data_IF_994027475155
#
_entry.id   IF_994027475155
#
_cell.length_a   1.000
_cell.length_b   1.000
_cell.length_c   1.000
_cell.angle_alpha   90.00
_cell.angle_beta   90.00
_cell.angle_gamma   90.00
#
_symmetry.space_group_name_H-M   'P 1'
#
loop_
_entity.id
_entity.type
_entity.pdbx_description
1 polymer ?
#
# COMPACT_ATOMS: atom_id res chain seq x y z
N UNK A 1 14.93 32.05 44.30
CA UNK A 1 15.44 31.91 43.12
C UNK A 1 15.74 30.62 41.86
N UNK A 2 15.54 30.96 41.12
CA UNK A 2 15.16 29.88 39.96
C UNK A 2 16.74 29.30 39.64
N UNK A 3 16.90 28.20 40.04
CA UNK A 3 17.94 27.08 40.08
C UNK A 3 17.98 27.22 38.54
N UNK A 4 19.22 27.76 37.68
CA UNK A 4 20.04 27.73 36.34
C UNK A 4 20.52 26.34 35.90
N UNK A 5 19.97 25.40 35.03
CA UNK A 5 20.61 24.35 34.42
C UNK A 5 22.17 24.82 34.12
N UNK A 6 22.96 23.80 34.51
CA UNK A 6 24.45 24.14 34.24
C UNK A 6 24.96 23.47 33.04
N UNK A 7 25.56 24.21 32.78
CA UNK A 7 26.17 23.29 31.40
C UNK A 7 26.15 21.68 31.37
N UNK A 8 26.98 21.39 32.35
CA UNK A 8 26.97 20.19 32.20
C UNK A 8 25.84 19.41 32.44
N UNK A 9 24.96 19.83 33.28
CA UNK A 9 23.87 19.15 33.37
C UNK A 9 22.60 19.21 32.22
N UNK A 10 22.69 20.52 31.48
CA UNK A 10 21.82 20.34 30.04
C UNK A 10 22.97 19.39 29.39
N UNK A 11 23.96 19.42 29.24
CA UNK A 11 24.76 18.59 28.11
C UNK A 11 24.02 17.08 28.49
N UNK A 12 24.60 16.84 29.85
CA UNK A 12 24.27 15.39 30.31
C UNK A 12 22.83 14.98 29.72
N UNK A 13 21.57 15.70 29.88
CA UNK A 13 20.28 15.64 29.98
C UNK A 13 20.24 15.44 28.28
N UNK A 14 20.83 16.55 27.54
CA UNK A 14 20.35 16.09 25.74
C UNK A 14 21.03 14.59 25.54
N UNK A 15 22.32 14.78 25.61
CA UNK A 15 23.04 13.31 25.44
C UNK A 15 22.24 12.15 25.50
N UNK A 16 21.78 11.82 27.27
CA UNK A 16 21.12 11.00 27.61
C UNK A 16 19.64 10.40 26.87
N UNK A 17 18.92 11.90 26.75
CA UNK A 17 17.52 12.05 26.42
C UNK A 17 17.80 11.43 25.39
N UNK A 18 18.81 11.65 23.75
CA UNK A 18 18.93 11.59 22.81
C UNK A 18 19.28 9.92 22.92
N UNK A 19 20.39 9.54 23.44
CA UNK A 19 20.12 8.59 23.40
C UNK A 19 19.48 7.21 23.60
N UNK A 20 18.55 7.36 24.22
CA UNK A 20 17.53 7.33 25.15
C UNK A 20 16.52 6.53 23.98
N UNK A 21 16.03 7.78 23.44
CA UNK A 21 15.14 7.73 22.48
C UNK A 21 15.46 7.79 21.05
N UNK A 22 16.78 7.42 20.51
CA UNK A 22 17.24 6.94 19.80
C UNK A 22 17.07 5.09 20.10
N UNK A 23 17.52 4.77 20.92
CA UNK A 23 17.42 3.24 21.44
C UNK A 23 15.45 2.77 21.26
N UNK A 24 14.64 3.62 21.78
CA UNK A 24 13.81 3.49 21.62
C UNK A 24 13.46 3.28 19.95
N UNK A 25 13.66 4.11 19.37
CA UNK A 25 13.24 4.71 17.91
C UNK A 25 13.84 2.89 17.26
N UNK A 26 14.86 2.87 17.47
CA UNK A 26 15.78 1.61 16.93
C UNK A 26 15.04 -0.04 17.00
N UNK A 27 14.51 0.16 18.56
CA UNK A 27 13.52 -1.15 19.24
C UNK A 27 12.36 -0.92 18.02
N UNK A 28 11.68 0.05 17.79
CA UNK A 28 10.35 0.04 17.14
C UNK A 28 10.27 -0.59 16.04
N UNK A 29 11.55 0.57 15.48
CA UNK A 29 12.14 0.16 13.71
C UNK A 29 12.31 -1.20 13.55
N UNK A 30 13.11 -2.12 14.39
CA UNK A 30 13.48 -3.31 14.82
C UNK A 30 12.02 -4.17 15.04
N UNK A 31 11.50 -4.10 15.39
CA UNK A 31 9.64 -4.65 16.44
C UNK A 31 8.99 -4.73 14.95
N UNK A 32 8.86 -3.49 14.44
CA UNK A 32 7.75 -2.89 12.86
C UNK A 32 8.61 -3.94 11.62
N UNK A 33 9.56 -3.90 11.08
CA UNK A 33 10.28 -4.11 10.49
C UNK A 33 10.10 -5.71 10.50
N UNK A 34 9.68 -6.87 11.38
CA UNK A 34 9.77 -8.17 11.82
C UNK A 34 8.33 -8.34 12.42
N UNK A 35 7.45 -7.77 12.15
CA UNK A 35 6.10 -7.67 12.24
C UNK A 35 5.54 -7.78 11.09
N UNK A 36 6.13 -6.48 10.08
CA UNK A 36 5.84 -6.80 8.86
C UNK A 36 6.22 -8.25 7.90
N UNK A 37 7.80 -8.29 7.74
CA UNK A 37 7.85 -9.24 7.24
C UNK A 37 7.41 -10.79 7.60
N UNK A 38 7.13 -11.38 8.99
CA UNK A 38 6.65 -12.13 9.61
C UNK A 38 5.09 -12.73 9.84
N UNK A 39 4.30 -11.19 9.47
CA UNK A 39 2.77 -11.21 10.45
C UNK A 39 2.23 -10.72 9.73
N UNK A 40 2.98 -9.37 8.61
CA UNK A 40 1.50 -8.95 7.79
C UNK A 40 1.67 -9.52 6.58
N UNK A 41 2.77 -10.01 6.11
CA UNK A 41 2.80 -10.04 4.55
C UNK A 41 3.75 -11.71 4.59
N UNK A 42 3.59 -12.33 3.87
CA UNK A 42 3.96 -13.58 3.80
C UNK A 42 4.87 -13.28 2.70
N UNK A 43 6.56 -13.57 2.60
CA UNK A 43 7.49 -13.63 1.66
C UNK A 43 7.21 -14.51 0.13
N UNK A 44 7.20 -15.26 0.82
CA UNK A 44 6.53 -16.93 -0.11
C UNK A 44 5.83 -16.60 -0.84
N UNK A 45 4.67 -15.97 -0.74
CA UNK A 45 3.52 -15.03 -1.57
C UNK A 45 4.21 -14.10 -2.55
N UNK A 46 4.99 -13.40 -2.23
CA UNK A 46 6.18 -12.45 -3.51
C UNK A 46 6.57 -13.09 -4.58
N UNK A 47 5.91 -13.34 -5.75
CA UNK A 47 6.23 -14.08 -6.85
C UNK A 47 6.80 -12.91 -7.82
N UNK A 48 7.33 -13.30 -8.80
CA UNK A 48 8.14 -12.14 -9.99
C UNK A 48 6.63 -11.82 -11.05
N UNK A 49 5.61 -12.53 -10.73
CA UNK A 49 4.21 -11.65 -11.26
C UNK A 49 4.00 -10.37 -10.22
N UNK A 50 3.75 -10.90 -9.12
CA UNK A 50 3.96 -10.06 -7.89
C UNK A 50 4.45 -8.05 -8.16
N UNK A 51 5.49 -8.89 -8.60
CA UNK A 51 6.88 -7.91 -8.45
C UNK A 51 6.92 -6.99 -9.53
N UNK A 52 6.71 -7.65 -10.93
CA UNK A 52 6.03 -7.33 -12.09
C UNK A 52 4.77 -5.98 -11.96
N UNK A 53 4.03 -6.88 -11.66
CA UNK A 53 2.64 -5.69 -11.22
C UNK A 53 2.92 -4.90 -10.29
N UNK A 54 3.76 -4.87 -9.17
CA UNK A 54 4.13 -3.64 -8.90
C UNK A 54 4.59 -2.29 -9.21
N UNK A 55 5.49 -2.82 -10.73
CA UNK A 55 6.45 -2.11 -11.73
C UNK A 55 4.85 -1.29 -12.56
N UNK A 56 4.23 -2.11 -12.73
CA UNK A 56 3.51 -1.66 -13.62
C UNK A 56 2.65 -0.41 -13.20
N UNK A 57 2.17 -0.54 -11.78
CA UNK A 57 1.69 0.19 -11.12
C UNK A 57 2.04 1.50 -11.10
N UNK A 58 3.56 1.41 -10.62
CA UNK A 58 4.90 2.49 -10.61
C UNK A 58 4.91 2.90 -11.98
N UNK A 59 5.00 2.43 -12.90
CA UNK A 59 5.45 2.93 -14.54
C UNK A 59 4.16 3.53 -15.12
N UNK A 60 2.49 2.95 -14.92
CA UNK A 60 1.73 4.43 -15.05
C UNK A 60 1.21 5.09 -13.79
N UNK A 61 2.21 5.28 -13.11
CA UNK A 61 1.72 6.51 -12.10
C UNK A 61 0.57 6.39 -11.21
N UNK A 62 -0.39 4.92 -11.04
CA UNK A 62 -1.44 4.69 -10.43
C UNK A 62 -1.83 5.53 -9.68
N UNK A 63 -0.96 5.47 -8.19
CA UNK A 63 -0.69 6.01 -7.06
C UNK A 63 -1.29 7.61 -7.20
N UNK A 64 -0.90 8.46 -8.15
CA UNK A 64 -1.30 9.89 -8.51
C UNK A 64 -2.78 9.91 -8.68
N UNK A 65 -3.63 9.17 -8.43
CA UNK A 65 -4.95 8.85 -8.72
C UNK A 65 -6.08 7.80 -7.61
N UNK A 66 -5.14 7.04 -7.25
CA UNK A 66 -5.37 5.85 -6.43
C UNK A 66 -4.86 6.04 -5.28
N UNK A 67 -5.34 5.32 -3.73
CA UNK A 67 -4.42 5.10 -3.04
C UNK A 67 -4.54 3.14 -2.50
N UNK A 68 -3.14 3.04 -2.58
CA UNK A 68 -3.02 1.75 -2.05
C UNK A 68 -2.23 1.88 -0.82
N UNK A 69 -3.29 1.16 0.18
CA UNK A 69 -3.11 0.72 1.94
C UNK A 69 -3.25 2.01 2.53
N UNK A 70 -3.57 3.18 1.91
CA UNK A 70 -3.94 4.25 2.36
C UNK A 70 -2.59 5.42 1.68
N UNK A 71 -1.90 4.83 0.88
CA UNK A 71 -0.23 6.10 0.42
C UNK A 71 -1.05 6.08 -0.68
N UNK A 72 -1.03 7.79 -1.33
CA UNK A 72 -1.53 8.20 -2.66
C UNK A 72 -2.51 9.22 -2.14
N UNK A 73 -2.89 9.13 -3.60
CA UNK A 73 -4.20 10.62 -3.93
C UNK A 73 -5.80 10.13 -3.74
N UNK A 74 -6.51 10.79 -3.18
CA UNK A 74 -7.65 10.37 -2.86
C UNK A 74 -8.65 10.87 -4.00
N UNK A 75 -7.87 10.97 -5.17
CA UNK A 75 -8.59 11.04 -6.70
C UNK A 75 -9.96 9.86 -6.98
N UNK A 76 -8.99 9.22 -7.03
CA UNK A 76 -9.89 7.72 -7.24
C UNK A 76 -9.95 6.74 -6.03
N UNK A 77 -10.95 5.60 -6.02
CA UNK A 77 -11.26 4.84 -4.59
C UNK A 77 -9.77 3.88 -4.44
N UNK A 78 -9.65 3.79 -3.31
CA UNK A 78 -8.32 2.76 -2.45
C UNK A 78 -8.33 1.20 -3.53
N UNK A 79 -7.69 1.09 -3.36
CA UNK A 79 -7.54 -0.20 -4.21
C UNK A 79 -6.61 -1.49 -3.78
N UNK A 80 -6.23 -1.03 -2.04
CA UNK A 80 -5.82 -2.24 -1.54
C UNK A 80 -6.64 -3.24 -1.15
N UNK A 81 -7.79 -3.66 -1.44
CA UNK A 81 -9.01 -4.56 -0.92
C UNK A 81 -9.83 -4.43 -2.25
N UNK A 82 -9.61 -4.31 -3.34
CA UNK A 82 -9.81 -4.26 -4.42
C UNK A 82 -10.40 -5.33 -4.88
N UNK A 83 -9.27 -6.44 -4.75
CA UNK A 83 -9.38 -7.94 -4.84
C UNK A 83 -10.76 -8.69 -4.64
N UNK A 84 -10.83 -8.23 -2.87
CA UNK A 84 -12.13 -8.70 -2.20
C UNK A 84 -13.15 -8.30 -2.66
N UNK A 85 -13.39 -6.96 -3.25
CA UNK A 85 -14.32 -6.22 -3.55
C UNK A 85 -15.12 -6.61 -4.67
N UNK A 86 -14.42 -7.45 -5.60
CA UNK A 86 -14.73 -8.13 -6.99
C UNK A 86 -14.75 -9.59 -6.44
N UNK A 87 -14.76 -10.11 -5.65
CA UNK A 87 -15.10 -11.46 -5.40
C UNK A 87 -13.68 -12.31 -5.41
N UNK A 88 -12.58 -11.90 -5.43
CA UNK A 88 -11.55 -12.33 -6.19
C UNK A 88 -10.85 -13.61 -5.22
N UNK A 89 -11.50 -13.34 -3.56
CA UNK A 89 -11.30 -14.57 -2.44
C UNK A 89 -11.94 -15.26 -2.61
N UNK A 90 -13.36 -15.62 -3.73
CA UNK A 90 -14.16 -16.80 -3.61
C UNK A 90 -13.56 -17.04 -5.14
N UNK A 91 -13.25 -16.52 -6.38
CA UNK A 91 -13.19 -16.58 -7.42
C UNK A 91 -12.49 -15.81 -8.52
N UNK A 92 -10.65 -16.24 -8.42
CA UNK A 92 -9.79 -15.60 -8.73
C UNK A 92 -10.27 -15.21 -10.38
N UNK A 93 -10.57 -16.17 -10.90
CA UNK A 93 -10.50 -16.27 -12.30
C UNK A 93 -11.68 -15.13 -13.11
N UNK A 94 -12.59 -15.64 -12.16
CA UNK A 94 -13.31 -14.46 -12.36
C UNK A 94 -13.05 -12.68 -11.89
N UNK A 95 -12.21 -12.78 -11.03
CA UNK A 95 -11.93 -11.17 -10.56
C UNK A 95 -10.50 -10.98 -11.66
N UNK A 96 -10.06 -11.29 -12.34
CA UNK A 96 -8.97 -11.04 -13.35
C UNK A 96 -9.88 -10.94 -14.72
N UNK A 97 -10.90 -11.52 -14.64
CA UNK A 97 -11.97 -10.84 -16.02
C UNK A 97 -12.34 -9.48 -15.83
N UNK A 98 -13.16 -9.33 -14.90
CA UNK A 98 -13.62 -8.35 -14.71
C UNK A 98 -12.09 -7.41 -14.61
N UNK A 99 -11.48 -7.22 -13.70
CA UNK A 99 -10.13 -6.57 -13.83
C UNK A 99 -9.41 -5.93 -15.38
N UNK A 100 -10.06 -6.91 -16.28
CA UNK A 100 -9.14 -6.77 -17.73
C UNK A 100 -10.75 -5.99 -18.38
N UNK A 101 -11.74 -6.40 -18.31
CA UNK A 101 -12.87 -5.89 -19.00
C UNK A 101 -13.12 -4.22 -18.75
N UNK A 102 -12.93 -4.46 -17.29
CA UNK A 102 -13.26 -3.20 -16.74
C UNK A 102 -12.22 -1.84 -17.47
N UNK A 103 -10.74 -2.21 -17.11
CA UNK A 103 -9.30 -1.55 -17.84
C UNK A 103 -9.75 -1.42 -19.44
N UNK A 104 -10.06 -1.91 -19.65
CA UNK A 104 -10.52 -2.25 -21.76
C UNK A 104 -11.79 -1.11 -22.11
N UNK A 105 -12.46 -1.02 -21.36
CA UNK A 105 -13.91 -0.30 -20.95
C UNK A 105 -13.19 0.95 -20.25
N UNK A 106 -12.21 1.66 -20.23
CA UNK A 106 -11.99 3.11 -19.73
C UNK A 106 -11.22 3.82 -20.88
N UNK A 107 -11.51 5.35 -21.30
CA UNK A 107 -12.46 5.42 -20.25
C UNK A 107 -13.71 5.36 -20.60
N UNK A 108 -14.99 5.41 -19.38
CA UNK A 108 -16.04 5.26 -19.33
C UNK A 108 -17.19 6.00 -19.96
N UNK A 109 -16.75 7.14 -20.57
CA UNK A 109 -17.12 8.27 -20.86
C UNK A 109 -18.46 8.66 -20.01
N UNK A 110 -18.64 8.24 -18.96
CA UNK A 110 -20.13 8.07 -17.82
C UNK A 110 -19.63 9.95 -18.17
N UNK A 111 -20.97 10.43 -17.99
CA UNK A 111 -21.31 12.10 -17.92
C UNK A 111 -21.43 12.56 -16.14
N UNK A 112 -20.61 13.36 -16.30
CA UNK A 112 -20.29 13.53 -14.50
C UNK A 112 -19.46 12.75 -13.64
N UNK A 113 -19.11 11.51 -13.76
CA UNK A 113 -17.66 10.72 -13.24
C UNK A 113 -16.23 11.12 -13.66
N UNK A 114 -15.36 10.94 -12.35
CA UNK A 114 -13.72 11.13 -13.01
C UNK A 114 -13.96 9.78 -14.06
N UNK A 115 -12.75 9.86 -14.57
CA UNK A 115 -12.52 9.07 -15.70
C UNK A 115 -10.84 8.87 -15.19
N UNK A 116 -10.91 6.89 -15.76
CA UNK A 116 -9.24 6.66 -15.40
C UNK A 116 -9.60 6.14 -17.05
N UNK A 117 -7.64 7.02 -17.21
CA UNK A 117 -7.77 6.90 -18.28
C UNK A 117 -7.17 5.79 -18.92
N UNK A 118 -7.04 5.15 -20.41
CA UNK A 118 -6.50 4.42 -21.10
C UNK A 118 -4.98 4.51 -20.94
N UNK A 119 -4.36 3.17 -20.59
CA UNK A 119 -3.23 3.13 -20.59
C UNK A 119 -2.32 1.59 -21.43
N UNK A 120 -3.20 1.26 -22.47
CA UNK A 120 -2.95 0.16 -23.51
C UNK A 120 -1.92 -1.02 -22.69
N UNK A 121 -2.52 -1.51 -21.71
CA UNK A 121 -2.09 -2.20 -20.59
C UNK A 121 -1.85 -3.72 -21.87
N UNK A 122 -1.12 -4.37 -22.00
CA UNK A 122 -0.43 -5.50 -22.21
C UNK A 122 -1.23 -6.90 -21.52
N UNK A 123 -2.13 -7.85 -22.54
CA UNK A 123 -2.67 -9.14 -21.07
C UNK A 123 -1.56 -9.47 -20.59
N UNK A 124 0.16 -9.54 -20.65
CA UNK A 124 0.44 -9.93 -19.17
C UNK A 124 0.78 -9.13 -18.33
N UNK A 125 0.45 -8.15 -19.03
CA UNK A 125 0.93 -6.55 -17.90
C UNK A 125 -0.82 -6.57 -16.92
N UNK A 126 -1.68 -6.58 -17.71
CA UNK A 126 -2.84 -6.79 -16.99
C UNK A 126 -3.44 -7.99 -15.71
N UNK A 127 -2.59 -9.27 -16.06
CA UNK A 127 -2.22 -10.67 -15.31
C UNK A 127 -1.46 -9.85 -13.93
N UNK A 128 -0.19 -9.61 -14.15
CA UNK A 128 0.81 -8.94 -13.37
C UNK A 128 0.05 -8.05 -12.35
N UNK A 129 -0.40 -7.38 -12.89
CA UNK A 129 -1.23 -6.23 -11.58
C UNK A 129 -2.59 -6.70 -11.11
N UNK A 130 -3.09 -7.77 -11.57
CA UNK A 130 -3.79 -8.23 -11.26
C UNK A 130 -3.30 -9.33 -9.63
N UNK A 131 -2.79 -10.23 -10.04
CA UNK A 131 -1.37 -11.15 -9.19
C UNK A 131 -0.82 -9.84 -8.10
N UNK A 132 -0.45 -8.45 -8.60
CA UNK A 132 0.06 -7.92 -7.22
C UNK A 132 -1.27 -7.36 -6.59
N UNK A 133 -2.77 -7.02 -7.09
CA UNK A 133 -3.76 -6.17 -6.29
C UNK A 133 -3.99 -7.45 -5.56
N UNK A 134 -4.24 -8.94 -5.90
CA UNK A 134 -4.76 -9.89 -4.95
C UNK A 134 -3.58 -10.07 -3.77
N UNK A 135 -2.01 -9.69 -4.37
CA UNK A 135 -1.06 -9.91 -2.99
C UNK A 135 -1.27 -8.78 -2.07
N UNK A 136 -1.58 -7.52 -2.87
CA UNK A 136 -1.92 -6.29 -1.64
C UNK A 136 -2.89 -6.54 -0.71
N UNK A 137 -4.32 -7.52 -1.14
CA UNK A 137 -5.63 -8.18 -0.85
C UNK A 137 -4.96 -8.78 0.34
N UNK A 138 -4.28 -9.58 0.59
CA UNK A 138 -3.58 -10.47 1.61
C UNK A 138 -2.88 -9.81 2.24
N UNK A 139 -2.28 -8.61 2.29
CA UNK A 139 -1.97 -8.10 3.48
C UNK A 139 -2.72 -7.31 4.76
N UNK A 140 -2.11 -8.20 5.55
CA UNK A 140 -2.75 -8.07 7.14
C UNK A 140 -2.76 -6.50 7.14
N UNK A 141 -3.84 -5.57 7.04
CA UNK A 141 -3.89 -3.91 7.35
C UNK A 141 -4.75 -3.63 8.88
N UNK A 142 -4.79 -4.58 9.47
CA UNK A 142 -5.60 -4.09 10.44
C UNK A 142 -6.91 -3.71 10.97
N UNK A 143 -8.22 -4.36 9.99
CA UNK A 143 -8.79 -3.90 9.19
C UNK A 143 -8.79 -2.63 8.59
N UNK A 144 -7.39 -1.89 7.55
CA UNK A 144 -7.77 -0.93 6.67
C UNK A 144 -8.37 -1.47 5.47
N UNK A 145 -8.53 -0.57 4.57
CA UNK A 145 -9.25 0.46 4.82
C UNK A 145 -10.75 0.24 5.71
N UNK A 146 -11.22 1.35 6.88
CA UNK A 146 -12.32 1.21 7.50
C UNK A 146 -13.31 1.20 6.70
N UNK A 147 -13.61 1.99 5.35
CA UNK A 147 -14.64 1.85 4.09
C UNK A 147 -14.57 0.85 3.23
N UNK A 148 -14.87 -0.30 3.67
CA UNK A 148 -15.12 -1.61 2.24
C UNK A 148 -15.09 -1.08 0.83
N UNK A 149 -15.68 0.05 0.88
CA UNK A 149 -16.50 0.59 -0.19
C UNK A 149 -15.18 0.94 -1.24
N UNK A 150 -14.20 1.66 -0.95
CA UNK A 150 -12.85 2.31 -0.94
C UNK A 150 -12.69 3.96 -0.93
#
# INVERSE_FOLDING_TARGET
MAERLTKSAARNVFYGGSAFFFAIFLGLTAHSHYYMVTTSTDEKTLTDSVVRGKHVWEKHSCINCHTLLGEGAYFAPEVGNVWDRWGGRQDPGTAKEILKSWRQAQPSGAPGRRQMPQFNLTDQELNDLADFLQWTDSIKTQNWPPNKAG
#
